data_IF_790739635953
#
_entry.id   IF_790739635953
#
_cell.length_a   1.000
_cell.length_b   1.000
_cell.length_c   1.000
_cell.angle_alpha   90.00
_cell.angle_beta   90.00
_cell.angle_gamma   90.00
#
_symmetry.space_group_name_H-M   'P 1'
#
loop_
_entity.id
_entity.type
_entity.pdbx_description
1 polymer ?
#
# COMPACT_ATOMS: atom_id res chain seq x y z
N UNK A 1 14.72 18.62 5.61
CA UNK A 1 13.70 17.96 4.42
C UNK A 1 14.83 16.73 3.86
N UNK A 2 13.71 15.61 3.93
CA UNK A 2 13.95 14.46 3.62
C UNK A 2 14.37 14.04 2.10
N UNK A 3 15.43 13.47 1.38
CA UNK A 3 15.58 13.70 0.34
C UNK A 3 15.82 11.49 -0.58
N UNK A 4 15.02 11.87 -1.50
CA UNK A 4 14.48 10.63 -2.50
C UNK A 4 15.83 9.91 -2.14
N UNK A 5 15.90 8.58 -1.44
CA UNK A 5 16.95 7.70 -1.83
C UNK A 5 16.47 6.55 -3.33
N UNK A 6 17.15 6.78 -3.86
CA UNK A 6 17.29 5.96 -5.43
C UNK A 6 17.57 4.46 -5.06
N UNK A 7 17.83 4.10 -4.13
CA UNK A 7 17.51 2.61 -4.22
C UNK A 7 16.48 2.15 -3.54
N UNK A 8 15.56 3.23 -2.94
CA UNK A 8 14.18 2.49 -3.07
C UNK A 8 13.37 2.80 -3.70
N UNK A 9 13.69 3.60 -4.70
CA UNK A 9 12.78 4.03 -5.89
C UNK A 9 11.87 4.85 -5.97
N UNK A 10 11.90 5.57 -4.57
CA UNK A 10 11.06 6.79 -4.02
C UNK A 10 10.52 7.53 -4.71
N UNK A 11 8.96 8.17 -5.23
CA UNK A 11 7.99 8.69 -5.89
C UNK A 11 7.04 9.39 -5.09
N UNK A 12 7.32 10.25 -4.90
CA UNK A 12 6.51 11.16 -4.10
C UNK A 12 5.20 11.86 -4.52
N UNK A 13 4.08 11.27 -4.14
CA UNK A 13 2.98 11.62 -5.28
C UNK A 13 2.39 12.55 -5.08
N UNK A 14 2.27 13.92 -5.38
CA UNK A 14 1.90 15.47 -4.96
C UNK A 14 0.26 15.72 -6.02
N UNK A 15 -0.23 14.92 -7.07
CA UNK A 15 -1.17 15.41 -7.68
C UNK A 15 -2.24 15.43 -7.17
N UNK A 16 -3.10 16.56 -6.36
CA UNK A 16 -3.94 16.19 -5.22
C UNK A 16 -5.36 15.39 -5.85
N UNK A 17 -5.63 15.49 -7.48
CA UNK A 17 -6.59 14.86 -8.08
C UNK A 17 -6.44 13.25 -8.35
N UNK A 18 -5.53 13.09 -7.89
CA UNK A 18 -4.98 11.21 -8.16
C UNK A 18 -4.55 10.85 -6.38
N UNK A 19 -4.81 11.34 -5.69
CA UNK A 19 -4.70 11.35 -4.20
C UNK A 19 -6.05 11.12 -3.66
N UNK A 20 -7.24 12.14 -4.41
CA UNK A 20 -8.63 12.18 -4.12
C UNK A 20 -8.96 10.74 -4.69
N UNK A 21 -8.58 10.44 -5.88
CA UNK A 21 -9.67 9.23 -6.39
C UNK A 21 -8.98 8.16 -5.73
N UNK A 22 -7.73 8.27 -5.33
CA UNK A 22 -7.28 6.62 -4.54
C UNK A 22 -8.26 6.34 -3.31
N UNK A 23 -8.31 7.95 -2.38
CA UNK A 23 -8.58 8.05 -1.22
C UNK A 23 -9.90 7.55 -1.70
N UNK A 24 -10.79 8.28 -2.38
CA UNK A 24 -12.44 7.89 -2.76
C UNK A 24 -12.57 6.14 -2.96
N UNK A 25 -11.87 5.80 -3.56
CA UNK A 25 -11.70 4.45 -3.91
C UNK A 25 -11.66 3.20 -2.62
N UNK A 26 -10.77 3.71 -2.18
CA UNK A 26 -10.27 3.21 -0.09
C UNK A 26 -11.97 3.45 0.59
N UNK A 27 -12.31 4.43 0.13
CA UNK A 27 -13.77 5.28 1.01
C UNK A 27 -13.69 4.52 2.52
N UNK A 28 -12.40 5.37 3.19
CA UNK A 28 -12.08 4.80 4.74
C UNK A 28 -12.92 5.72 5.55
N UNK A 29 -13.80 4.28 6.37
CA UNK A 29 -14.59 4.62 7.55
C UNK A 29 -13.77 3.74 8.80
N UNK A 30 -14.68 4.05 10.22
CA UNK A 30 -13.98 3.83 11.61
C UNK A 30 -13.76 1.61 11.33
N UNK A 31 -14.45 0.88 10.68
CA UNK A 31 -14.87 -0.19 10.41
C UNK A 31 -13.98 -0.82 10.24
N UNK A 32 -13.00 -0.58 9.25
CA UNK A 32 -11.76 -0.29 8.21
C UNK A 32 -10.21 -0.84 8.85
N UNK A 33 -9.59 -1.83 8.66
CA UNK A 33 -7.96 -1.78 9.10
C UNK A 33 -7.33 -1.58 7.41
N UNK A 34 -6.99 -0.67 7.70
CA UNK A 34 -6.20 -0.12 6.26
C UNK A 34 -4.31 -0.10 6.51
N UNK A 35 -3.68 -0.77 5.80
CA UNK A 35 -2.30 -0.95 5.70
C UNK A 35 -1.66 0.34 4.86
N UNK A 36 -0.89 1.10 4.52
CA UNK A 36 -0.22 1.48 3.77
C UNK A 36 1.22 0.93 3.05
N UNK A 37 0.81 0.65 2.33
CA UNK A 37 2.95 0.24 1.42
C UNK A 37 3.50 1.60 1.33
N UNK A 38 4.49 2.13 1.99
CA UNK A 38 5.54 3.16 1.65
C UNK A 38 5.35 4.22 1.43
N UNK A 39 4.47 5.10 2.91
CA UNK A 39 3.85 6.25 3.04
C UNK A 39 4.73 7.68 2.41
N UNK A 40 6.07 7.40 2.27
CA UNK A 40 6.77 8.27 1.84
C UNK A 40 6.82 9.31 2.82
N UNK A 41 6.45 10.66 2.61
CA UNK A 41 5.82 11.88 2.83
C UNK A 41 4.25 12.05 3.15
N UNK A 42 3.70 11.23 2.85
CA UNK A 42 2.46 10.72 3.56
C UNK A 42 1.48 11.01 2.69
N UNK A 43 1.42 11.49 1.86
CA UNK A 43 0.71 11.63 0.62
C UNK A 43 -0.78 11.23 0.78
N UNK A 44 -1.09 9.74 0.88
CA UNK A 44 -2.07 9.13 1.04
C UNK A 44 -2.67 8.90 2.76
N UNK A 45 -1.34 9.06 3.06
CA UNK A 45 -1.33 9.01 4.82
C UNK A 45 -2.40 9.63 5.96
N UNK A 46 -2.36 11.19 5.21
CA UNK A 46 -3.03 12.25 6.42
C UNK A 46 -4.63 11.94 5.72
N UNK A 47 -4.93 11.83 4.36
CA UNK A 47 -6.12 11.96 3.91
C UNK A 47 -7.00 10.80 4.37
N UNK A 48 -6.53 9.50 4.71
CA UNK A 48 -6.82 7.93 4.78
C UNK A 48 -7.23 7.88 5.94
N UNK A 49 -6.00 8.70 7.10
CA UNK A 49 -6.50 8.54 8.48
C UNK A 49 -7.73 9.17 8.99
N UNK A 50 -7.87 10.32 8.04
CA UNK A 50 -8.86 11.01 8.26
C UNK A 50 -10.22 10.79 8.56
N UNK A 51 -10.55 9.57 8.36
CA UNK A 51 -11.64 8.55 8.05
C UNK A 51 -11.75 7.53 8.79
N UNK A 52 -10.39 6.42 9.05
CA UNK A 52 -10.24 5.26 9.61
C UNK A 52 -9.94 5.93 11.66
N UNK A 53 -10.03 4.68 12.20
CA UNK A 53 -9.65 4.21 13.69
C UNK A 53 -8.24 3.95 13.85
N UNK A 54 -7.54 3.39 12.77
CA UNK A 54 -6.35 2.66 12.63
C UNK A 54 -5.69 2.72 11.09
N UNK A 55 -4.70 3.21 11.28
CA UNK A 55 -4.36 3.03 9.91
C UNK A 55 -2.50 2.38 10.10
N UNK A 56 -2.32 1.25 9.98
CA UNK A 56 -0.68 0.76 9.81
C UNK A 56 0.08 1.16 8.56
N UNK A 57 0.72 1.55 8.51
CA UNK A 57 2.26 1.86 7.62
C UNK A 57 3.34 0.98 7.38
N UNK A 58 3.55 0.50 6.81
CA UNK A 58 4.57 -0.17 6.17
C UNK A 58 5.90 0.39 5.48
N UNK A 59 6.50 0.30 6.01
CA UNK A 59 7.74 1.34 5.46
C UNK A 59 9.35 0.68 5.29
N UNK A 60 9.80 0.85 4.58
CA UNK A 60 11.43 0.21 4.94
C UNK A 60 12.65 1.15 4.92
N UNK A 61 12.53 2.30 4.74
CA UNK A 61 13.35 3.42 5.01
C UNK A 61 12.91 4.02 6.55
N UNK A 62 13.90 3.81 7.29
CA UNK A 62 14.44 3.69 8.61
C UNK A 62 14.09 5.45 9.37
N UNK A 63 14.67 6.25 8.06
CA UNK A 63 14.33 7.59 8.71
C UNK A 63 13.22 8.43 8.19
N UNK A 64 12.18 7.43 7.56
CA UNK A 64 10.28 7.44 7.13
C UNK A 64 10.28 7.19 7.71
N UNK A 65 10.80 5.65 8.79
CA UNK A 65 9.79 5.42 9.86
C UNK A 65 10.19 6.14 11.23
N UNK A 66 11.26 6.64 11.55
CA UNK A 66 11.60 7.65 12.49
C UNK A 66 10.80 8.82 12.59
N UNK A 67 10.78 9.36 11.31
CA UNK A 67 9.56 10.67 11.05
C UNK A 67 8.19 10.30 11.67
N UNK A 68 7.63 9.31 11.15
CA UNK A 68 6.12 9.25 11.45
C UNK A 68 6.01 8.52 12.83
N UNK A 69 7.15 8.07 13.16
CA UNK A 69 7.32 7.77 14.76
C UNK A 69 7.11 8.85 15.99
N UNK A 70 7.64 9.99 15.33
CA UNK A 70 8.31 11.39 15.94
C UNK A 70 7.04 12.16 15.44
N UNK A 71 6.03 11.75 14.27
CA UNK A 71 4.98 12.95 14.27
C UNK A 71 3.56 12.05 15.15
N UNK A 72 3.85 11.18 16.04
CA UNK A 72 2.93 10.34 16.85
C UNK A 72 1.48 10.79 16.92
N UNK A 73 0.81 10.65 15.75
CA UNK A 73 -0.43 10.63 15.12
C UNK A 73 -1.34 10.02 15.44
N UNK A 74 -2.94 10.13 16.89
CA UNK A 74 -3.48 9.23 17.00
C UNK A 74 -4.19 8.38 16.12
N UNK A 75 -3.94 6.95 16.20
CA UNK A 75 -4.88 5.97 15.27
C UNK A 75 -3.59 5.42 14.02
N UNK A 76 -2.15 6.21 14.08
CA UNK A 76 -1.48 5.67 13.33
C UNK A 76 -0.51 4.59 13.93
N UNK A 77 -0.16 3.62 13.52
CA UNK A 77 1.13 2.05 13.76
C UNK A 77 1.92 2.49 12.67
N UNK A 78 2.97 2.65 12.95
CA UNK A 78 4.07 2.71 12.46
C UNK A 78 5.10 1.03 12.34
N UNK A 79 5.66 0.37 11.24
CA UNK A 79 6.00 -0.57 10.72
C UNK A 79 7.08 -0.90 10.33
N UNK A 80 8.19 -0.94 10.75
CA UNK A 80 9.25 -1.19 10.53
C UNK A 80 9.46 -2.57 9.43
N UNK A 81 9.56 -2.50 7.47
CA UNK A 81 9.37 -3.67 7.40
C UNK A 81 9.48 -3.32 5.78
N UNK A 82 10.17 -4.44 5.14
CA UNK A 82 10.23 -4.85 3.75
C UNK A 82 9.23 -5.48 2.91
N UNK A 83 7.97 -4.97 2.84
CA UNK A 83 6.80 -5.63 2.28
C UNK A 83 7.00 -6.62 1.20
N UNK A 84 7.95 -7.14 0.90
CA UNK A 84 8.31 -8.31 -0.03
C UNK A 84 8.51 -9.49 1.20
N UNK A 85 8.52 -8.95 2.43
CA UNK A 85 8.83 -10.22 3.77
C UNK A 85 8.00 -9.81 4.58
N UNK A 86 6.75 -9.01 4.74
CA UNK A 86 5.78 -8.86 5.76
C UNK A 86 4.96 -10.17 5.55
N UNK A 87 4.54 -10.36 6.85
CA UNK A 87 3.30 -11.49 6.49
C UNK A 87 2.13 -10.57 6.80
N UNK A 88 1.43 -10.30 5.64
CA UNK A 88 0.25 -10.22 5.29
C UNK A 88 -0.95 -11.19 5.62
N UNK A 89 -0.66 -12.17 5.95
CA UNK A 89 -1.57 -13.96 6.39
C UNK A 89 -2.07 -13.47 7.75
N UNK A 90 -0.53 -12.84 8.50
CA UNK A 90 -0.62 -12.62 10.00
C UNK A 90 -1.70 -11.81 10.05
N UNK A 91 -0.73 -10.46 9.33
CA UNK A 91 -1.61 -9.08 9.84
C UNK A 91 -3.04 -9.38 9.17
N UNK A 92 -3.46 -10.23 8.46
CA UNK A 92 -5.07 -10.01 7.81
C UNK A 92 -5.85 -10.75 9.18
N UNK A 93 -5.27 -11.79 9.69
CA UNK A 93 -6.28 -12.86 10.21
C UNK A 93 -5.94 -11.86 11.79
N UNK A 94 -5.05 -10.98 12.34
CA UNK A 94 -5.64 -10.39 13.26
C UNK A 94 -6.36 -9.28 13.52
N UNK A 95 -7.00 -9.01 12.19
CA UNK A 95 -8.14 -7.70 11.79
C UNK A 95 -9.08 -8.76 11.44
N UNK A 96 -9.37 -9.46 10.64
CA UNK A 96 -10.30 -10.66 10.28
C UNK A 96 -11.23 -11.17 11.10
N UNK A 97 -10.41 -11.07 12.73
CA UNK A 97 -11.06 -11.40 13.59
C UNK A 97 -11.90 -10.54 14.73
N UNK A 98 -12.06 -9.64 13.85
CA UNK A 98 -12.45 -8.46 14.64
C UNK A 98 -13.61 -8.30 13.66
N UNK A 99 -14.28 -8.87 12.66
CA UNK A 99 -15.29 -8.59 11.48
C UNK A 99 -14.83 -7.19 10.84
N UNK A 100 -13.88 -6.64 10.76
CA UNK A 100 -13.70 -5.87 9.92
C UNK A 100 -13.12 -5.71 8.42
N UNK A 101 -13.33 -4.50 7.78
CA UNK A 101 -13.00 -4.99 6.31
C UNK A 101 -10.96 -4.52 6.17
N UNK A 102 -10.29 -5.69 5.76
CA UNK A 102 -9.13 -5.46 5.55
C UNK A 102 -8.84 -4.59 4.03
N UNK A 103 -7.75 -3.82 3.63
CA UNK A 103 -7.58 -3.25 2.99
C UNK A 103 -6.19 -2.50 2.94
N UNK A 104 -5.53 -2.99 1.41
CA UNK A 104 -4.39 -2.61 1.26
C UNK A 104 -3.69 -1.76 0.05
N UNK A 105 -3.13 -0.36 0.19
CA UNK A 105 -2.90 0.95 -0.47
C UNK A 105 -1.52 0.60 -0.38
N UNK A 106 -1.46 1.60 -1.50
CA UNK A 106 0.22 1.92 -1.63
C UNK A 106 0.25 2.37 -3.29
N UNK A 107 1.79 3.63 -3.24
CA UNK A 107 2.21 3.86 -4.30
C UNK A 107 3.39 3.41 -4.53
N UNK A 108 3.49 2.25 -5.12
CA UNK A 108 4.64 1.24 -5.75
C UNK A 108 5.52 1.74 -6.03
N UNK A 109 6.57 1.65 -5.86
CA UNK A 109 7.71 1.42 -6.86
C UNK A 109 8.17 0.50 -7.88
N UNK A 110 8.32 0.36 -8.97
CA UNK A 110 8.04 -0.43 -10.09
C UNK A 110 9.07 -1.67 -9.77
N UNK A 111 10.12 -1.11 -9.15
CA UNK A 111 11.52 -2.34 -8.83
C UNK A 111 10.84 -3.60 -8.04
N UNK A 112 9.75 -3.22 -7.27
CA UNK A 112 9.23 -4.37 -5.98
C UNK A 112 7.55 -4.29 -6.54
N UNK A 113 6.87 -3.77 -7.23
CA UNK A 113 6.06 -3.86 -7.52
C UNK A 113 5.09 -5.50 -8.68
N UNK A 114 5.76 -5.94 -9.01
CA UNK A 114 5.31 -7.51 -9.68
C UNK A 114 6.09 -8.58 -8.04
N UNK A 115 6.34 -8.53 -7.74
CA UNK A 115 6.67 -9.77 -6.49
C UNK A 115 6.08 -9.37 -5.19
N UNK A 116 5.88 -8.20 -5.32
CA UNK A 116 4.95 -7.76 -3.78
C UNK A 116 3.20 -7.94 -4.03
N UNK A 117 3.01 -7.88 -5.48
CA UNK A 117 1.64 -8.33 -5.80
C UNK A 117 1.41 -9.58 -6.06
N UNK A 118 2.06 -10.63 -6.56
CA UNK A 118 2.08 -12.14 -6.14
C UNK A 118 2.49 -12.12 -4.79
N UNK A 119 3.01 -11.86 -4.04
CA UNK A 119 2.96 -11.75 -2.73
C UNK A 119 1.45 -12.00 -1.93
N UNK A 120 1.19 -10.64 -2.42
CA UNK A 120 -0.74 -10.16 -1.67
C UNK A 120 -1.46 -11.09 -2.28
N UNK A 121 -1.34 -11.73 -3.82
CA UNK A 121 -2.57 -12.33 -4.08
C UNK A 121 -2.61 -13.63 -3.31
N UNK A 122 -1.30 -14.32 -2.41
CA UNK A 122 -1.53 -15.11 -1.56
C UNK A 122 -2.04 -15.43 -0.73
N UNK A 123 -2.81 -14.04 -0.14
CA UNK A 123 -3.33 -13.48 0.93
C UNK A 123 -4.75 -13.07 0.46
N UNK A 124 -5.09 -12.98 -0.71
CA UNK A 124 -6.30 -12.57 -1.13
C UNK A 124 -7.66 -12.28 -0.46
N UNK A 125 -7.65 -14.09 -0.31
CA UNK A 125 -8.81 -14.15 0.60
C UNK A 125 -9.61 -12.99 1.33
N UNK A 126 -8.24 -13.03 2.39
CA UNK A 126 -8.37 -12.42 3.94
C UNK A 126 -8.72 -10.85 3.68
N UNK A 127 -8.21 -10.08 2.56
CA UNK A 127 -8.02 -9.05 2.01
C UNK A 127 -9.16 -8.37 1.04
N UNK A 128 -10.49 -7.28 1.48
CA UNK A 128 -11.65 -7.37 0.61
C UNK A 128 -11.48 -6.35 -0.16
N UNK A 129 -10.13 -5.25 -0.54
CA UNK A 129 -9.54 -4.28 -1.20
C UNK A 129 -8.32 -4.18 -1.14
N UNK A 130 -7.65 -3.66 -2.73
CA UNK A 130 -6.33 -3.56 -2.89
C UNK A 130 -5.92 -2.59 -4.05
N UNK A 131 -5.59 -1.23 -3.53
CA UNK A 131 -5.47 -0.28 -4.41
C UNK A 131 -4.19 0.50 -4.56
N UNK A 132 -3.59 0.10 -5.95
CA UNK A 132 -2.15 0.89 -5.97
C UNK A 132 -1.96 1.60 -7.17
N UNK A 133 -1.12 2.55 -7.15
CA UNK A 133 -0.20 3.00 -8.24
C UNK A 133 1.02 2.49 -8.24
N UNK A 134 0.43 2.01 -9.95
CA UNK A 134 1.61 1.95 -10.49
C UNK A 134 2.48 2.14 -11.98
N UNK A 135 3.51 2.40 -12.34
CA UNK A 135 3.72 2.35 -13.87
C UNK A 135 3.12 1.60 -14.73
N UNK A 136 2.00 2.12 -15.57
CA UNK A 136 1.17 1.82 -16.53
C UNK A 136 1.42 0.44 -17.68
N UNK A 137 2.92 0.70 -17.92
CA UNK A 137 3.67 -0.84 -18.53
C UNK A 137 3.02 -1.61 -17.43
N UNK A 138 3.28 -2.37 -16.22
CA UNK A 138 3.14 -2.61 -15.02
C UNK A 138 1.58 -3.80 -14.78
N UNK A 139 0.70 -2.74 -15.46
CA UNK A 139 -0.75 -2.53 -15.38
C UNK A 139 -0.63 -3.29 -16.66
N UNK A 140 -0.48 -3.15 -17.97
CA UNK A 140 -0.92 -3.50 -19.44
C UNK A 140 -0.29 -5.53 -19.43
N UNK A 141 0.50 -5.45 -18.56
CA UNK A 141 1.03 -6.86 -18.22
C UNK A 141 -0.02 -7.70 -17.61
N UNK A 142 -0.85 -7.02 -16.48
CA UNK A 142 -1.25 -7.61 -15.10
C UNK A 142 -2.86 -7.97 -16.02
N UNK A 143 -3.06 -7.10 -17.08
CA UNK A 143 -4.51 -7.07 -17.51
C UNK A 143 -4.50 -7.83 -18.55
N UNK A 144 -3.58 -8.28 -18.83
CA UNK A 144 -3.22 -8.84 -20.78
C UNK A 144 -3.80 -10.23 -20.68
N UNK A 145 -4.72 -10.44 -21.76
CA UNK A 145 -5.27 -11.92 -22.69
C UNK A 145 -4.72 -12.81 -22.70
N UNK A 146 -4.99 -13.78 -22.58
CA UNK A 146 -3.77 -14.87 -22.93
C UNK A 146 -3.59 -14.67 -24.15
N UNK A 147 -2.61 -14.32 -25.04
CA UNK A 147 -1.88 -14.66 -26.62
C UNK A 147 -1.94 -13.33 -27.03
N UNK A 148 -1.94 -12.31 -25.94
CA UNK A 148 -1.45 -10.28 -26.14
C UNK A 148 0.09 -10.75 -25.87
N UNK A 149 0.40 -9.76 -26.35
CA UNK A 149 1.94 -9.11 -26.60
C UNK A 149 2.62 -8.96 -24.76
N UNK A 150 1.94 -8.49 -24.09
CA UNK A 150 2.34 -8.33 -22.73
C UNK A 150 1.64 -9.20 -21.83
N UNK A 151 1.57 -10.51 -22.43
CA UNK A 151 1.00 -11.75 -21.39
C UNK A 151 2.10 -11.81 -21.00
N UNK A 152 2.24 -12.17 -19.79
CA UNK A 152 2.88 -12.57 -18.68
C UNK A 152 2.41 -13.52 -17.51
N UNK A 153 3.23 -14.04 -16.84
CA UNK A 153 2.96 -14.90 -15.84
C UNK A 153 2.05 -13.83 -14.58
N UNK A 154 2.03 -12.21 -14.46
CA UNK A 154 0.92 -11.40 -13.56
C UNK A 154 -0.01 -11.76 -14.17
N UNK A 155 -0.31 -12.13 -15.69
CA UNK A 155 -1.76 -12.08 -16.19
C UNK A 155 -2.72 -13.24 -15.68
N UNK A 156 -1.74 -14.16 -15.45
CA UNK A 156 -2.49 -15.41 -15.57
C UNK A 156 -3.51 -15.84 -13.56
#
# INVERSE_FOLDING_TARGET
>A
MHRARKRFGQNFLQDSGVIYSIVAAINPNPDMHVIEIGPGLGALTRPLLGGLEQLDLLEIDRDLVAYWKAENLPGLNVIEGDALKFDFLEWAKSHASSGGVCKVVGNLPYNISSPLLFHLVSVANLIDEQVFMLQAEVVERMVSKAGGSEFSRLSV
#
